data_IF_055358990944
#
_entry.id   IF_055358990944
#
_cell.length_a   1.000
_cell.length_b   1.000
_cell.length_c   1.000
_cell.angle_alpha   90.00
_cell.angle_beta   90.00
_cell.angle_gamma   90.00
#
_symmetry.space_group_name_H-M   'P 1'
#
loop_
_entity.id
_entity.type
_entity.pdbx_description
1 polymer ?
#
# COMPACT_ATOMS: atom_id res chain seq x y z
N UNK A 1 33.67 5.57 25.27
CA UNK A 1 33.61 5.71 26.27
C UNK A 1 32.98 4.60 26.96
N UNK A 2 32.23 3.58 26.60
CA UNK A 2 31.23 2.26 26.31
C UNK A 2 32.20 0.66 27.18
N UNK A 3 33.35 0.87 26.26
CA UNK A 3 33.73 -0.43 25.93
C UNK A 3 34.61 -0.86 27.25
N UNK A 4 34.47 0.10 28.64
CA UNK A 4 35.13 -0.39 29.64
C UNK A 4 34.47 -0.49 30.85
N UNK A 5 33.04 -0.46 30.77
CA UNK A 5 32.25 -1.01 31.96
C UNK A 5 31.82 -2.55 31.80
N UNK A 6 32.31 -3.60 32.45
CA UNK A 6 31.32 -4.94 32.34
C UNK A 6 30.63 -4.78 32.97
N UNK A 7 29.81 -3.93 33.91
CA UNK A 7 28.85 -4.06 34.61
C UNK A 7 28.16 -2.95 35.26
N UNK A 8 27.17 -2.37 35.04
CA UNK A 8 26.71 -1.04 35.41
C UNK A 8 26.24 -0.71 36.51
N UNK A 9 26.51 -0.02 37.37
CA UNK A 9 25.89 0.38 38.51
C UNK A 9 23.91 0.09 38.67
N UNK A 10 23.60 -0.65 39.36
CA UNK A 10 21.85 -0.55 39.48
C UNK A 10 21.33 -2.00 39.39
N UNK A 11 20.53 -1.69 39.61
CA UNK A 11 19.08 -3.04 40.23
C UNK A 11 18.72 -3.24 38.36
N UNK A 12 19.33 -4.18 37.40
CA UNK A 12 18.36 -4.87 36.13
C UNK A 12 16.91 -5.01 36.64
N UNK A 13 16.07 -3.99 35.43
CA UNK A 13 14.57 -4.27 35.72
C UNK A 13 14.10 -4.81 34.48
N UNK A 14 13.54 -6.24 34.88
CA UNK A 14 12.73 -6.85 34.17
C UNK A 14 11.44 -6.52 33.83
N UNK A 15 10.92 -7.27 32.68
CA UNK A 15 9.27 -6.76 32.40
C UNK A 15 8.67 -7.21 33.10
N UNK A 16 8.50 -8.01 34.00
CA UNK A 16 7.78 -8.33 34.81
C UNK A 16 7.55 -7.24 36.49
N UNK A 17 8.78 -7.06 37.07
CA UNK A 17 9.08 -5.42 37.30
C UNK A 17 8.16 -4.60 37.28
N UNK A 18 7.62 -4.22 36.04
CA UNK A 18 7.23 -3.23 35.95
C UNK A 18 5.68 -3.55 35.08
N UNK A 19 5.04 -4.86 35.00
CA UNK A 19 3.99 -5.50 34.96
C UNK A 19 3.34 -5.70 36.47
N UNK A 20 4.31 -6.19 37.57
CA UNK A 20 3.76 -5.98 38.76
C UNK A 20 4.17 -4.74 39.72
N UNK A 21 4.34 -3.80 39.02
CA UNK A 21 4.71 -2.62 39.69
C UNK A 21 5.53 -2.92 40.95
N UNK A 22 6.90 -3.29 40.88
CA UNK A 22 7.37 -3.62 41.96
C UNK A 22 8.82 -2.25 41.66
N UNK A 23 8.58 -0.95 40.80
CA UNK A 23 9.22 0.24 40.70
C UNK A 23 7.85 1.12 40.14
N UNK A 24 8.53 2.34 41.34
CA UNK A 24 7.92 3.64 40.48
C UNK A 24 7.49 3.10 39.27
N UNK A 25 6.17 3.21 39.01
CA UNK A 25 6.15 3.79 37.35
C UNK A 25 4.64 4.99 37.34
N UNK A 26 5.04 5.51 36.19
CA UNK A 26 3.64 6.76 36.16
C UNK A 26 3.12 5.82 34.98
N UNK A 27 1.84 5.24 34.79
CA UNK A 27 1.07 4.86 33.66
C UNK A 27 0.39 6.72 33.54
N UNK A 28 0.15 6.96 32.09
CA UNK A 28 -0.58 7.76 31.68
C UNK A 28 -0.87 7.10 30.26
N UNK A 29 -2.09 7.54 30.04
CA UNK A 29 -2.79 7.06 28.90
C UNK A 29 -2.90 8.57 28.19
N UNK A 30 -2.17 8.68 27.02
CA UNK A 30 -2.03 10.32 26.37
C UNK A 30 -3.28 10.58 25.47
N UNK A 31 -4.10 11.09 26.35
CA UNK A 31 -5.44 11.66 25.36
C UNK A 31 -4.87 13.21 23.92
N UNK A 32 -4.21 11.93 23.49
CA UNK A 32 -3.56 12.33 22.04
C UNK A 32 -4.83 12.92 21.00
N UNK A 33 -5.08 13.60 20.94
CA UNK A 33 -5.66 14.55 20.12
C UNK A 33 -5.54 14.65 18.50
N UNK A 34 -5.18 14.09 17.42
CA UNK A 34 -4.34 14.26 16.39
C UNK A 34 -5.74 14.00 15.40
N UNK A 35 -5.57 15.00 13.97
CA UNK A 35 -6.35 15.54 13.18
C UNK A 35 -5.39 14.79 12.26
N UNK A 36 -5.48 13.55 11.37
CA UNK A 36 -5.09 13.08 10.32
C UNK A 36 -5.62 13.96 8.69
N UNK A 37 -4.55 14.24 8.56
CA UNK A 37 -4.73 14.94 6.69
C UNK A 37 -4.10 13.81 5.95
N UNK A 38 -4.72 13.47 4.75
CA UNK A 38 -4.26 12.73 3.68
C UNK A 38 -2.81 13.58 3.11
N UNK A 39 -2.52 14.79 3.25
CA UNK A 39 -2.21 15.75 2.53
C UNK A 39 -2.29 15.49 1.10
N UNK A 40 -1.87 16.42 0.18
CA UNK A 40 -1.60 16.94 -1.15
C UNK A 40 -1.87 15.79 -2.00
N UNK A 41 -0.70 14.91 -2.21
CA UNK A 41 -0.61 13.66 -3.26
C UNK A 41 -1.75 12.77 -2.43
N UNK A 42 -1.91 12.33 -1.59
CA UNK A 42 -3.19 11.16 -1.19
C UNK A 42 -4.55 11.86 -1.31
N UNK A 43 -4.58 13.05 -0.89
CA UNK A 43 -6.39 13.59 -1.19
C UNK A 43 -6.75 13.70 -2.52
N UNK A 44 -5.49 14.17 -3.31
CA UNK A 44 -5.72 14.07 -4.97
C UNK A 44 -6.24 12.42 -5.72
N UNK A 45 -5.04 11.62 -4.66
CA UNK A 45 -5.23 10.21 -5.09
C UNK A 45 -6.55 9.35 -5.23
N UNK A 46 -7.15 9.60 -3.89
CA UNK A 46 -8.62 9.22 -3.19
C UNK A 46 -9.42 9.79 -4.32
N UNK A 47 -9.81 10.91 -4.32
CA UNK A 47 -10.54 11.96 -5.16
C UNK A 47 -10.59 11.26 -6.68
N UNK A 48 -9.75 11.02 -6.79
CA UNK A 48 -9.14 10.41 -8.83
C UNK A 48 -9.89 8.97 -8.37
N UNK A 49 -9.29 8.26 -7.46
CA UNK A 49 -10.17 6.83 -7.65
C UNK A 49 -11.69 6.72 -7.65
N UNK A 50 -12.13 7.60 -6.84
CA UNK A 50 -13.61 8.10 -6.60
C UNK A 50 -14.67 8.30 -8.17
N UNK A 51 -13.43 8.93 -8.81
CA UNK A 51 -13.56 9.44 -10.23
C UNK A 51 -13.27 8.51 -11.35
N UNK A 52 -12.55 7.02 -10.89
CA UNK A 52 -12.55 5.86 -11.95
C UNK A 52 -11.09 6.35 -12.52
N UNK A 53 -10.41 6.93 -11.92
CA UNK A 53 -8.98 7.10 -12.82
C UNK A 53 -7.87 7.08 -11.47
N UNK A 54 -7.03 7.19 -12.46
CA UNK A 54 -5.00 7.04 -11.70
C UNK A 54 -4.60 8.01 -11.96
N UNK A 55 -3.86 8.50 -11.05
CA UNK A 55 -3.11 9.32 -11.26
C UNK A 55 -1.57 9.39 -10.35
N UNK A 56 -0.87 10.02 -11.29
CA UNK A 56 1.09 9.76 -10.45
C UNK A 56 1.48 10.70 -10.33
N UNK A 57 2.37 11.12 -10.00
CA UNK A 57 3.50 12.04 -9.68
C UNK A 57 4.70 12.23 -10.62
N UNK A 58 4.54 13.16 -11.81
CA UNK A 58 6.21 12.67 -12.20
C UNK A 58 7.14 13.79 -11.72
N UNK A 59 8.55 12.97 -11.25
CA UNK A 59 9.41 13.80 -11.29
C UNK A 59 10.43 13.89 -12.88
N UNK A 60 10.81 15.36 -12.69
CA UNK A 60 11.35 15.96 -14.15
C UNK A 60 12.77 15.53 -14.30
N UNK A 61 13.37 15.93 -13.43
CA UNK A 61 15.09 15.65 -13.53
C UNK A 61 15.36 14.22 -13.04
N UNK A 62 14.67 12.99 -12.92
CA UNK A 62 14.73 11.34 -12.91
C UNK A 62 13.67 11.25 -14.26
N UNK A 63 13.19 11.55 -14.49
CA UNK A 63 11.77 11.18 -15.53
C UNK A 63 10.24 10.47 -14.74
N UNK A 64 10.96 10.17 -13.61
CA UNK A 64 10.37 8.75 -13.18
C UNK A 64 8.43 9.31 -12.63
N UNK A 65 7.59 8.37 -12.81
CA UNK A 65 6.17 8.11 -12.73
C UNK A 65 6.21 7.66 -11.86
N UNK A 66 5.89 8.45 -10.58
CA UNK A 66 5.52 7.95 -9.51
C UNK A 66 4.02 7.30 -8.75
N UNK A 67 4.03 5.87 -8.90
CA UNK A 67 2.66 5.59 -7.86
C UNK A 67 2.54 4.51 -6.78
N UNK A 68 2.13 4.88 -5.92
CA UNK A 68 0.78 5.74 -6.16
C UNK A 68 1.85 7.01 -5.86
N UNK A 69 0.96 8.24 -5.83
CA UNK A 69 1.43 9.47 -6.02
C UNK A 69 2.11 10.18 -4.84
N UNK A 70 3.58 10.74 -4.47
CA UNK A 70 4.30 11.11 -3.26
C UNK A 70 4.49 12.48 -4.00
N UNK A 71 4.73 13.41 -2.42
CA UNK A 71 5.28 14.89 -3.20
C UNK A 71 6.62 15.22 -2.91
N UNK A 72 7.46 14.28 -2.87
CA UNK A 72 8.72 14.07 -3.41
C UNK A 72 9.58 13.04 -3.75
N UNK A 73 10.25 12.61 -4.69
CA UNK A 73 11.32 11.77 -5.12
C UNK A 73 12.05 11.70 -4.53
N UNK A 74 12.14 9.80 -3.95
CA UNK A 74 12.82 8.83 -3.39
C UNK A 74 14.39 8.81 -3.89
N UNK A 75 14.94 9.12 -5.61
CA UNK A 75 15.98 8.76 -5.64
C UNK A 75 16.68 9.94 -6.18
N UNK A 76 16.00 11.53 -6.27
CA UNK A 76 16.28 13.10 -6.60
C UNK A 76 16.32 13.65 -4.93
N UNK A 77 15.62 12.89 -4.17
CA UNK A 77 15.53 13.82 -3.14
C UNK A 77 15.04 15.39 -2.98
N UNK A 78 13.90 15.43 -4.14
CA UNK A 78 13.34 16.99 -4.21
C UNK A 78 11.96 16.80 -4.46
N UNK A 79 11.17 17.82 -4.20
CA UNK A 79 9.80 17.68 -4.74
C UNK A 79 9.21 17.51 -5.89
N UNK A 80 8.36 16.48 -6.39
CA UNK A 80 7.89 16.64 -8.18
C UNK A 80 7.15 16.94 -8.36
N UNK A 81 7.25 17.38 -9.59
CA UNK A 81 7.25 18.69 -10.13
C UNK A 81 5.25 18.66 -11.16
N UNK A 82 4.86 17.67 -11.07
CA UNK A 82 3.68 17.41 -11.84
C UNK A 82 2.70 16.12 -11.96
N UNK A 83 1.28 15.94 -12.52
CA UNK A 83 0.69 15.69 -12.31
C UNK A 83 0.52 14.65 -13.54
N UNK A 84 0.56 13.36 -13.37
CA UNK A 84 0.07 12.59 -14.83
C UNK A 84 -0.68 11.80 -14.52
N UNK A 85 -2.04 11.30 -15.46
CA UNK A 85 -3.11 10.15 -15.62
C UNK A 85 -2.04 8.74 -16.14
N UNK A 86 -2.63 8.23 -15.32
CA UNK A 86 -2.07 6.99 -15.79
C UNK A 86 -3.04 5.40 -16.37
N UNK A 87 -3.02 4.40 -16.67
CA UNK A 87 -3.57 3.57 -17.35
C UNK A 87 -4.15 2.74 -16.19
N UNK A 88 -5.27 2.00 -16.15
CA UNK A 88 -5.67 0.93 -15.56
C UNK A 88 -5.79 -0.22 -15.67
N UNK A 89 -4.56 -0.65 -16.64
CA UNK A 89 -4.03 -1.65 -17.09
C UNK A 89 -2.70 -1.92 -16.29
N UNK A 90 -1.89 -2.96 -16.37
CA UNK A 90 -1.05 -3.85 -15.69
C UNK A 90 -0.04 -4.72 -15.68
N UNK A 91 0.75 -5.29 -14.88
CA UNK A 91 1.21 -6.04 -14.91
C UNK A 91 1.42 -6.81 -13.42
N UNK A 92 1.15 -8.29 -13.13
CA UNK A 92 1.57 -9.40 -11.79
C UNK A 92 2.77 -8.85 -11.75
N UNK A 93 3.25 -8.25 -10.27
CA UNK A 93 4.61 -8.58 -9.97
C UNK A 93 4.86 -9.38 -9.11
N UNK A 94 3.77 -9.68 -8.27
CA UNK A 94 4.31 -10.70 -7.85
C UNK A 94 2.49 -11.41 -6.71
N UNK A 95 2.22 -12.42 -6.63
CA UNK A 95 0.90 -12.37 -5.67
C UNK A 95 0.93 -13.45 -4.53
N UNK A 96 0.04 -13.82 -4.10
CA UNK A 96 -0.31 -14.98 -2.94
C UNK A 96 -1.70 -15.52 -2.91
N UNK A 97 -1.75 -16.82 -3.15
CA UNK A 97 -3.33 -17.76 -3.01
C UNK A 97 -3.11 -17.93 -1.39
N UNK A 98 -4.24 -16.79 -0.58
CA UNK A 98 -4.54 -16.89 0.18
C UNK A 98 -6.17 -17.73 0.77
N UNK A 99 -5.59 -19.29 1.29
CA UNK A 99 -6.77 -19.77 1.73
C UNK A 99 -7.31 -19.47 3.33
N UNK A 100 -6.61 -18.38 3.66
CA UNK A 100 -7.20 -17.74 5.23
C UNK A 100 -7.46 -16.40 5.00
N UNK A 101 -9.03 -16.22 5.40
CA UNK A 101 -9.62 -14.95 5.59
C UNK A 101 -8.95 -14.10 6.49
N UNK A 102 -9.31 -12.61 6.48
CA UNK A 102 -8.66 -11.28 7.21
C UNK A 102 -8.87 -11.96 9.23
N UNK A 103 -9.96 -12.95 9.57
CA UNK A 103 -10.05 -13.17 10.84
C UNK A 103 -8.92 -14.43 10.89
N UNK A 104 -8.36 -15.06 9.99
CA UNK A 104 -7.65 -16.30 10.19
C UNK A 104 -9.09 -17.70 9.94
N UNK A 105 -9.85 -17.37 9.67
CA UNK A 105 -10.86 -18.46 9.47
C UNK A 105 -10.44 -18.87 8.19
N UNK A 106 -10.27 -20.55 7.87
CA UNK A 106 -10.03 -20.68 6.44
C UNK A 106 -11.45 -20.87 5.47
N UNK A 107 -11.02 -20.75 4.36
CA UNK A 107 -11.92 -20.60 3.08
C UNK A 107 -11.54 -21.56 1.97
N UNK A 108 -12.89 -22.06 1.36
CA UNK A 108 -12.53 -23.16 0.55
C UNK A 108 -12.15 -22.16 -1.14
N UNK A 109 -12.89 -21.22 -1.20
CA UNK A 109 -12.35 -20.05 -2.39
C UNK A 109 -11.14 -19.35 -1.80
N UNK A 110 -10.14 -19.58 -2.22
CA UNK A 110 -8.92 -19.12 -2.03
C UNK A 110 -8.80 -17.53 -2.02
N UNK A 111 -8.81 -16.48 -1.71
CA UNK A 111 -8.18 -14.79 -2.22
C UNK A 111 -7.13 -15.10 -2.78
N UNK A 112 -7.03 -14.28 -4.12
CA UNK A 112 -5.97 -14.10 -4.98
C UNK A 112 -5.68 -12.43 -4.57
N UNK A 113 -4.41 -12.44 -3.83
CA UNK A 113 -3.56 -10.81 -3.79
C UNK A 113 -2.49 -10.69 -4.13
N UNK A 114 -2.31 -9.55 -4.58
CA UNK A 114 -1.15 -9.14 -5.14
C UNK A 114 -0.99 -7.86 -5.41
N UNK A 115 0.52 -7.57 -6.05
CA UNK A 115 0.75 -5.98 -6.56
C UNK A 115 1.05 -5.92 -7.95
N UNK A 116 0.66 -5.07 -8.40
CA UNK A 116 0.16 -4.89 -10.07
C UNK A 116 1.03 -3.70 -10.28
N UNK A 117 2.09 -3.80 -11.07
CA UNK A 117 3.14 -2.55 -11.59
C UNK A 117 2.09 -1.69 -12.80
N UNK A 118 1.11 -0.94 -13.18
CA UNK A 118 0.27 -0.12 -13.58
C UNK A 118 1.69 0.73 -14.64
N UNK A 119 0.78 0.64 -16.38
CA UNK A 119 1.13 1.66 -17.01
C UNK A 119 1.27 2.72 -17.16
N UNK A 120 2.30 3.13 -17.47
CA UNK A 120 2.28 4.38 -17.87
C UNK A 120 3.17 5.14 -16.30
N UNK A 121 3.40 4.19 -15.14
CA UNK A 121 4.19 4.25 -14.35
C UNK A 121 5.43 4.16 -14.78
N UNK A 122 6.70 4.60 -13.78
CA UNK A 122 7.83 3.71 -13.93
C UNK A 122 8.06 2.51 -13.31
N UNK A 123 9.04 1.72 -13.67
CA UNK A 123 8.95 -0.04 -13.12
C UNK A 123 9.02 0.13 -11.83
N UNK A 124 8.36 -0.90 -11.23
CA UNK A 124 8.51 -1.35 -9.95
C UNK A 124 7.24 -0.47 -9.17
N UNK A 125 6.35 1.05 -9.71
CA UNK A 125 5.29 1.41 -9.54
C UNK A 125 4.01 0.93 -9.41
N UNK A 126 3.87 0.06 -8.22
CA UNK A 126 2.38 -1.17 -8.25
C UNK A 126 1.81 -0.44 -7.00
N UNK A 127 0.07 -1.41 -6.70
CA UNK A 127 -0.11 -1.10 -6.38
C UNK A 127 -0.99 -2.21 -5.14
N UNK A 128 -1.02 -3.05 -4.13
CA UNK A 128 -1.91 -4.00 -3.84
C UNK A 128 -2.68 -4.22 -3.89
N UNK A 129 -3.49 -5.25 -4.40
CA UNK A 129 -5.06 -5.37 -4.88
C UNK A 129 -5.23 -6.98 -5.06
N UNK A 130 -6.89 -7.30 -5.04
CA UNK A 130 -7.31 -8.67 -5.33
C UNK A 130 -7.24 -8.61 -7.10
N UNK A 131 -7.42 -10.25 -6.90
CA UNK A 131 -7.70 -10.67 -8.56
C UNK A 131 -8.76 -11.74 -8.65
N UNK A 132 -9.50 -11.66 -9.78
CA UNK A 132 -10.49 -12.36 -10.01
C UNK A 132 -10.44 -12.79 -11.44
N UNK A 133 -11.74 -13.60 -12.13
CA UNK A 133 -11.61 -13.80 -13.16
C UNK A 133 -10.95 -14.53 -13.50
N UNK A 134 -10.02 -15.29 -12.62
CA UNK A 134 -8.90 -16.38 -12.82
C UNK A 134 -8.92 -16.83 -11.40
N UNK A 135 -7.97 -18.19 -11.96
CA UNK A 135 -8.32 -19.61 -10.97
C UNK A 135 -6.79 -19.31 -10.52
N UNK A 136 -6.61 -20.28 -9.58
CA UNK A 136 -4.96 -19.96 -8.69
C UNK A 136 -4.19 -20.91 -9.35
N UNK A 137 -4.60 -21.74 -10.71
CA UNK A 137 -3.53 -22.49 -11.46
C UNK A 137 -3.26 -21.42 -12.86
N UNK A 138 -4.41 -20.25 -13.14
CA UNK A 138 -4.03 -19.45 -13.96
C UNK A 138 -3.03 -18.12 -13.68
N UNK A 139 -3.24 -17.70 -12.73
CA UNK A 139 -2.18 -16.41 -12.06
C UNK A 139 -0.94 -16.97 -12.20
N UNK A 140 -0.30 -15.58 -12.51
CA UNK A 140 1.29 -15.98 -13.06
C UNK A 140 2.14 -14.52 -12.79
N UNK A 141 2.78 -14.51 -12.35
CA UNK A 141 3.75 -13.26 -12.48
C UNK A 141 4.33 -13.15 -13.87
N UNK A 142 4.26 -11.44 -14.11
CA UNK A 142 3.87 -11.06 -15.72
C UNK A 142 2.81 -11.22 -16.60
N UNK A 143 1.39 -11.94 -15.87
CA UNK A 143 0.23 -11.67 -16.68
C UNK A 143 0.27 -10.41 -16.51
N UNK A 144 -0.38 -9.99 -17.43
CA UNK A 144 -1.40 -8.45 -18.01
C UNK A 144 -2.30 -8.28 -17.75
N UNK A 145 -3.00 -7.56 -16.65
CA UNK A 145 -4.42 -7.94 -16.03
C UNK A 145 -4.65 -5.82 -16.20
N UNK A 146 -6.16 -6.15 -15.92
CA UNK A 146 -7.35 -4.60 -16.35
C UNK A 146 -7.87 -4.20 -14.97
N UNK A 147 -8.10 -3.44 -14.43
CA UNK A 147 -8.93 -2.82 -13.28
C UNK A 147 -10.76 -3.13 -13.41
N UNK A 148 -11.33 -3.48 -12.83
CA UNK A 148 -12.70 -3.55 -13.05
C UNK A 148 -12.89 -2.54 -11.81
N UNK A 149 -13.83 -1.66 -12.01
CA UNK A 149 -14.41 -0.85 -11.57
C UNK A 149 -15.61 -0.59 -10.77
N UNK A 150 -15.63 -0.33 -9.32
CA UNK A 150 -16.97 -0.88 -8.91
C UNK A 150 -18.02 0.68 -9.53
N UNK A 151 -19.44 0.47 -9.32
CA UNK A 151 -20.02 1.47 -9.81
C UNK A 151 -19.93 2.62 -9.96
N UNK A 152 -19.84 3.82 -10.55
CA UNK A 152 -19.67 5.22 -10.23
C UNK A 152 -20.14 5.39 -8.65
N UNK A 153 -21.80 5.34 -8.46
CA UNK A 153 -22.62 5.52 -7.46
C UNK A 153 -21.91 4.58 -5.89
N UNK A 154 -21.32 3.49 -6.31
CA UNK A 154 -20.74 2.90 -4.61
C UNK A 154 -19.26 3.22 -4.16
N UNK A 155 -18.55 4.31 -5.52
CA UNK A 155 -17.37 4.87 -5.19
C UNK A 155 -17.05 6.23 -4.35
N UNK A 156 -16.08 5.82 -3.04
CA UNK A 156 -15.64 6.63 -1.88
C UNK A 156 -14.42 7.36 -1.95
N UNK A 157 -13.59 7.41 -2.69
CA UNK A 157 -12.17 7.45 -2.90
C UNK A 157 -11.35 6.52 -1.64
N UNK A 158 -11.67 4.77 -2.26
CA UNK A 158 -11.07 4.06 -1.46
C UNK A 158 -10.07 3.48 -2.68
N UNK A 159 -9.12 2.88 -2.17
CA UNK A 159 -8.47 1.80 -3.15
C UNK A 159 -9.19 0.25 -3.19
N UNK A 160 -10.47 0.50 -2.55
CA UNK A 160 -11.31 -0.75 -2.98
C UNK A 160 -12.06 0.11 -4.02
N UNK A 161 -12.74 1.28 -4.83
CA UNK A 161 -13.35 1.59 -5.89
C UNK A 161 -13.23 0.73 -6.43
N UNK A 162 -11.41 0.01 -7.17
CA UNK A 162 -11.10 -0.86 -7.71
C UNK A 162 -11.68 -2.02 -6.75
N UNK A 163 -12.59 -2.83 -7.59
CA UNK A 163 -13.38 -4.42 -6.92
C UNK A 163 -12.08 -4.98 -7.08
N UNK A 164 -11.27 -5.20 -8.34
CA UNK A 164 -10.04 -6.29 -8.30
C UNK A 164 -9.90 -6.04 -9.67
N UNK A 165 -8.47 -7.07 -10.00
CA UNK A 165 -8.25 -6.84 -11.79
C UNK A 165 -7.95 -7.98 -12.25
N UNK A 166 -8.72 -8.28 -13.13
CA UNK A 166 -8.64 -9.78 -14.26
C UNK A 166 -7.88 -9.32 -14.96
N UNK A 167 -7.95 -10.46 -16.11
CA UNK A 167 -6.90 -11.15 -17.23
C UNK A 167 -6.96 -9.73 -18.17
N UNK A 168 -6.04 -8.98 -18.58
CA UNK A 168 -6.91 -8.00 -19.70
C UNK A 168 -6.96 -9.48 -21.23
N UNK A 169 -8.32 -8.86 -21.75
CA UNK A 169 -8.57 -9.03 -22.63
C UNK A 169 -7.82 -8.35 -24.32
N UNK A 170 -7.92 -9.70 -25.09
CA UNK A 170 -7.59 -9.03 -26.50
C UNK A 170 -8.02 -8.22 -27.12
N UNK A 171 -7.60 -6.49 -27.73
CA UNK A 171 -8.17 -6.03 -28.19
C UNK A 171 -8.32 -4.62 -26.99
N UNK A 172 -8.12 -4.46 -25.27
CA UNK A 172 -8.13 -3.68 -24.34
C UNK A 172 -6.82 -2.87 -23.93
N UNK A 173 -6.99 -1.81 -24.50
CA UNK A 173 -5.83 -0.63 -23.80
C UNK A 173 -6.13 -0.34 -22.60
#
# INVERSE_FOLDING_TARGET
MTARISKWPGKELHADDLYQAKVTQVRFRPDAKYAWSAGEAMSRFLEELQQGRLVARTCRRCKRVLFPPRMFCEECFRPTDGWTYIRDTGTIETFSVSYLDRDARRIAQPILVGVVSLDGASPMMGMMHYFAEMTPDQIRIGMRVKAVWRPPAERRGSVLDIAYFRPLREGEA
#
